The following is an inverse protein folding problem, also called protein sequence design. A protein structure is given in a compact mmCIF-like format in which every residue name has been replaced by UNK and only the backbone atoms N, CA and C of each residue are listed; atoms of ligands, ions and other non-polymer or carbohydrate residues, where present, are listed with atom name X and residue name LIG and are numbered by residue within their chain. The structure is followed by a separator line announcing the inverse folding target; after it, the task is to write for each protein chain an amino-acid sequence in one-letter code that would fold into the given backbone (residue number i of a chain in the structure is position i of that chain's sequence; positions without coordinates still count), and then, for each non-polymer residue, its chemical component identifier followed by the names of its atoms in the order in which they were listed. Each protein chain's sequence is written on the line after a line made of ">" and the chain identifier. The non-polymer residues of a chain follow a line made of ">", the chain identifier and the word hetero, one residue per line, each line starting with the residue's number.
data_IF_287315117299
#
_entry.id   IF_287315117299
#
_cell.length_a   1.000
_cell.length_b   1.000
_cell.length_c   1.000
_cell.angle_alpha   90.00
_cell.angle_beta   90.00
_cell.angle_gamma   90.00
#
_symmetry.space_group_name_H-M   'P 1'
#
loop_
_entity.id
_entity.type
_entity.pdbx_description
1 polymer ?
#
# COMPACT_ATOMS: atom_id res chain seq x y z
N UNK A 1 9.81 19.09 7.47
CA UNK A 1 8.93 17.79 7.27
C UNK A 1 9.23 16.99 5.62
N UNK A 2 9.20 15.72 5.79
CA UNK A 2 9.89 14.75 4.37
C UNK A 2 8.58 15.72 3.85
N UNK A 3 8.55 16.03 2.60
CA UNK A 3 7.80 16.26 1.11
C UNK A 3 7.19 15.33 0.18
N UNK A 4 8.42 13.75 0.43
CA UNK A 4 7.98 12.80 -0.65
C UNK A 4 7.04 11.40 0.45
N UNK A 5 6.14 10.73 -0.45
CA UNK A 5 5.61 9.67 -0.08
C UNK A 5 6.44 8.61 -0.52
N UNK A 6 6.50 7.34 -0.14
CA UNK A 6 6.72 6.29 -0.95
C UNK A 6 6.60 5.29 -0.72
N UNK A 7 5.99 4.84 -1.84
CA UNK A 7 5.24 3.02 -1.80
C UNK A 7 6.00 2.54 -2.81
N UNK A 8 5.42 1.07 -2.25
CA UNK A 8 5.71 -0.06 -2.72
C UNK A 8 4.84 -0.37 -3.88
N UNK A 9 4.87 -0.55 -5.19
CA UNK A 9 3.68 -0.98 -5.77
C UNK A 9 3.96 -2.50 -6.77
N UNK A 10 2.68 -2.96 -6.93
CA UNK A 10 2.89 -3.84 -7.29
C UNK A 10 3.22 -3.70 -9.00
N UNK A 11 4.67 -4.00 -9.39
CA UNK A 11 5.18 -4.13 -11.00
C UNK A 11 4.46 -4.62 -11.57
N UNK A 12 4.81 -5.96 -11.18
CA UNK A 12 4.33 -7.10 -12.42
C UNK A 12 3.48 -8.00 -11.71
N UNK A 13 2.82 -9.06 -12.33
CA UNK A 13 2.14 -10.45 -11.13
C UNK A 13 3.17 -11.57 -11.61
N UNK A 14 3.28 -12.06 -9.53
CA UNK A 14 4.40 -13.16 -10.18
C UNK A 14 3.74 -14.79 -10.48
N UNK A 15 5.26 -15.11 -11.44
CA UNK A 15 4.67 -16.40 -11.84
C UNK A 15 5.00 -17.67 -10.94
N UNK A 16 5.79 -17.41 -10.15
CA UNK A 16 6.41 -18.55 -9.25
C UNK A 16 6.22 -17.62 -7.48
N UNK A 17 7.19 -17.92 -7.02
CA UNK A 17 7.46 -16.70 -5.57
C UNK A 17 7.74 -15.64 -6.16
N UNK A 18 7.03 -14.46 -5.61
CA UNK A 18 7.20 -13.27 -6.13
C UNK A 18 8.88 -12.85 -5.56
N UNK A 19 9.75 -12.41 -6.63
CA UNK A 19 10.81 -11.65 -6.91
C UNK A 19 10.64 -10.93 -6.54
N UNK A 20 11.86 -9.64 -6.85
CA UNK A 20 12.11 -8.43 -6.72
C UNK A 20 11.97 -7.28 -7.62
N UNK A 21 11.49 -8.33 -8.78
CA UNK A 21 10.67 -7.47 -10.23
C UNK A 21 9.35 -7.33 -10.13
N UNK A 22 8.30 -8.15 -9.23
CA UNK A 22 7.50 -7.71 -8.80
C UNK A 22 7.09 -6.78 -8.04
N UNK A 23 7.98 -5.71 -7.43
CA UNK A 23 7.72 -4.66 -6.27
C UNK A 23 8.77 -3.54 -7.37
N UNK A 24 7.92 -2.18 -7.31
CA UNK A 24 8.96 -1.17 -7.70
C UNK A 24 8.88 -0.24 -6.58
N UNK A 25 9.29 0.16 -5.94
CA UNK A 25 9.71 1.60 -5.14
C UNK A 25 9.24 3.01 -5.78
N UNK A 26 8.42 3.30 -5.30
CA UNK A 26 7.98 4.96 -6.43
C UNK A 26 8.01 6.16 -4.91
N UNK A 27 8.40 7.12 -5.61
CA UNK A 27 8.17 8.19 -4.84
C UNK A 27 7.09 9.42 -5.41
N UNK A 28 6.15 9.45 -4.53
CA UNK A 28 5.36 10.70 -5.17
C UNK A 28 4.93 11.74 -3.71
N UNK A 29 4.81 12.74 -3.60
CA UNK A 29 3.80 13.99 -3.30
C UNK A 29 3.08 13.19 -2.36
N UNK A 30 3.58 13.70 -0.41
CA UNK A 30 2.88 13.79 0.68
C UNK A 30 1.40 14.09 -0.17
N UNK A 31 0.27 13.56 0.46
CA UNK A 31 -1.13 13.73 -0.09
C UNK A 31 -1.68 14.42 1.11
N UNK A 32 -2.60 15.51 1.06
CA UNK A 32 -3.61 16.18 2.26
C UNK A 32 -4.56 15.61 2.13
N UNK A 33 -4.90 15.50 3.54
CA UNK A 33 -5.97 14.61 3.92
C UNK A 33 -7.26 15.60 3.07
N UNK A 34 -8.71 14.76 2.68
CA UNK A 34 -9.71 15.40 2.53
C UNK A 34 -10.61 15.48 3.63
N UNK A 35 -11.61 16.25 3.76
CA UNK A 35 -12.77 16.39 4.97
C UNK A 35 -13.35 14.78 5.58
N UNK A 36 -13.31 14.40 6.66
CA UNK A 36 -13.47 13.05 7.12
C UNK A 36 -11.79 12.26 7.19
N UNK A 37 -11.00 12.27 6.48
CA UNK A 37 -9.77 11.73 6.46
C UNK A 37 -8.81 12.15 7.36
N UNK A 38 -7.90 10.70 7.25
CA UNK A 38 -6.76 10.91 8.43
C UNK A 38 -5.23 10.83 7.73
N UNK A 39 -4.27 11.60 7.82
CA UNK A 39 -3.48 11.58 7.06
C UNK A 39 -2.15 10.85 8.15
N UNK A 40 -1.43 9.56 7.67
CA UNK A 40 -1.12 8.85 8.83
C UNK A 40 0.37 8.68 8.21
N UNK A 41 1.66 8.67 9.41
CA UNK A 41 2.95 7.84 8.75
C UNK A 41 2.89 6.61 9.29
N UNK A 42 3.28 5.50 8.29
CA UNK A 42 3.04 4.46 8.37
C UNK A 42 4.27 3.99 9.03
N UNK A 43 4.78 3.56 10.42
CA UNK A 43 5.81 3.36 10.97
C UNK A 43 6.06 1.66 10.84
N UNK A 44 4.86 0.99 10.57
CA UNK A 44 5.23 -0.60 10.50
C UNK A 44 4.03 -1.18 9.67
N UNK A 45 4.56 -1.92 8.86
CA UNK A 45 3.55 -2.83 7.68
C UNK A 45 3.70 -4.27 7.93
N UNK A 46 2.91 -5.03 8.49
CA UNK A 46 2.48 -6.12 8.20
C UNK A 46 2.77 -7.10 6.76
N UNK A 47 3.32 -7.89 7.08
CA UNK A 47 3.49 -9.09 5.81
C UNK A 47 3.17 -10.53 6.04
N UNK A 48 1.76 -10.37 5.50
CA UNK A 48 0.98 -11.45 5.89
C UNK A 48 0.71 -12.48 4.64
N UNK A 49 0.92 -13.65 4.29
CA UNK A 49 0.61 -15.01 3.46
C UNK A 49 -0.31 -14.71 2.44
N UNK A 50 -1.73 -14.13 2.74
CA UNK A 50 -2.74 -13.45 2.62
C UNK A 50 -2.47 -13.00 1.21
N UNK A 51 -1.10 -11.50 1.25
CA UNK A 51 -0.58 -11.00 0.29
C UNK A 51 -0.69 -11.95 -0.86
N UNK A 52 -0.17 -12.65 -0.88
CA UNK A 52 0.57 -13.75 -2.08
C UNK A 52 -1.18 -14.01 -2.76
N UNK A 53 -2.18 -14.21 -2.15
CA UNK A 53 -3.76 -14.58 -2.87
C UNK A 53 -3.76 -13.24 -3.60
N UNK A 54 -3.49 -11.77 -3.16
CA UNK A 54 -3.71 -10.74 -3.86
C UNK A 54 -2.93 -10.59 -5.32
N UNK A 55 -1.64 -10.72 -5.07
CA UNK A 55 -0.85 -10.62 -6.37
C UNK A 55 -1.45 -11.54 -7.34
N UNK A 56 -2.39 -12.60 -7.02
CA UNK A 56 -3.05 -13.19 -8.51
C UNK A 56 -3.98 -12.58 -9.08
N UNK A 57 -4.15 -12.62 -10.41
CA UNK A 57 -5.32 -12.82 -11.21
C UNK A 57 -6.30 -13.77 -11.18
N UNK A 58 -7.04 -14.12 -10.20
CA UNK A 58 -7.50 -15.07 -10.11
C UNK A 58 -9.01 -15.43 -9.56
N UNK A 59 -9.98 -15.43 -9.76
CA UNK A 59 -11.21 -15.64 -8.92
C UNK A 59 -10.76 -15.94 -7.37
N UNK A 60 -11.28 -15.44 -6.56
CA UNK A 60 -10.82 -15.10 -4.58
C UNK A 60 -12.02 -14.72 -4.27
N UNK A 61 -12.23 -14.92 -3.01
CA UNK A 61 -13.23 -13.98 -1.96
C UNK A 61 -12.64 -12.48 -2.14
N UNK A 62 -11.22 -12.63 -2.33
CA UNK A 62 -11.30 -10.99 -1.99
C UNK A 62 -10.66 -10.46 -3.48
N UNK A 63 -10.93 -9.14 -3.65
CA UNK A 63 -10.04 -8.81 -4.83
C UNK A 63 -8.89 -8.64 -4.86
N UNK A 64 -8.33 -8.74 -6.11
CA UNK A 64 -6.51 -8.84 -5.90
C UNK A 64 -5.97 -7.48 -6.35
N UNK A 65 -4.90 -6.95 -6.24
CA UNK A 65 -4.24 -6.21 -6.54
C UNK A 65 -4.28 -6.08 -8.14
N UNK A 66 -4.10 -4.91 -8.73
CA UNK A 66 -4.21 -4.55 -10.16
C UNK A 66 -2.44 -4.24 -10.20
N UNK A 67 -1.70 -4.50 -11.22
CA UNK A 67 -0.55 -3.79 -11.29
C UNK A 67 -0.14 -2.48 -11.53
N UNK A 68 1.04 -1.77 -11.23
CA UNK A 68 0.80 -0.40 -10.59
C UNK A 68 0.07 -0.07 -9.25
N UNK A 69 -0.64 -0.86 -8.41
CA UNK A 69 -1.44 -0.30 -7.34
C UNK A 69 -0.36 -0.48 -6.51
N UNK A 70 -0.64 0.58 -5.15
CA UNK A 70 0.54 0.40 -4.04
C UNK A 70 0.05 -0.81 -2.96
N UNK A 71 0.58 -1.61 -2.45
CA UNK A 71 0.62 -2.95 -2.22
C UNK A 71 -0.32 -2.20 -0.52
N UNK A 72 -1.13 -2.90 -0.21
CA UNK A 72 -1.94 -2.95 0.98
C UNK A 72 -1.38 -3.76 2.23
N UNK A 73 -1.30 -3.66 3.41
CA UNK A 73 -1.52 -4.42 4.65
C UNK A 73 -2.26 -3.47 5.65
N UNK A 74 -2.04 -4.89 6.74
CA UNK A 74 -2.00 -3.91 8.38
C UNK A 74 -1.32 -3.02 8.56
N UNK A 75 -1.42 -2.01 9.23
CA UNK A 75 -0.32 -1.06 9.79
C UNK A 75 -0.13 -0.62 10.90
N UNK A 76 0.60 -0.12 11.87
CA UNK A 76 0.94 0.69 12.87
C UNK A 76 1.53 2.17 12.23
N UNK A 77 0.59 3.08 12.67
CA UNK A 77 0.47 4.44 11.85
C UNK A 77 0.41 5.36 12.83
N UNK A 78 1.54 6.77 12.77
CA UNK A 78 0.95 7.94 13.72
C UNK A 78 0.19 8.78 12.66
N UNK A 79 -1.21 9.34 13.09
CA UNK A 79 -1.50 10.41 12.60
C UNK A 79 -0.38 11.82 13.08
N UNK A 80 -0.20 12.22 11.54
CA UNK A 80 0.35 13.44 11.13
C UNK A 80 -0.72 14.74 10.98
N UNK A 81 -1.70 14.34 10.35
CA UNK A 81 -2.84 15.21 9.72
C UNK A 81 -4.13 14.86 10.34
N UNK A 82 -5.36 16.00 10.60
CA UNK A 82 -6.44 15.18 10.94
C UNK A 82 -7.87 16.14 10.36
N UNK A 83 -8.57 15.79 9.15
CA UNK A 83 -9.70 16.29 8.56
C UNK A 83 -10.91 15.86 9.54
N UNK A 84 -10.84 15.04 10.23
CA UNK A 84 -12.34 14.11 10.69
C UNK A 84 -12.84 14.80 11.57
N UNK A 85 -14.23 14.98 12.07
CA UNK A 85 -14.54 15.76 12.70
C UNK A 85 -14.90 14.47 13.98
N UNK A 86 -14.35 13.48 14.68
CA UNK A 86 -14.26 12.50 15.21
C UNK A 86 -13.66 12.91 16.70
#
# INVERSE_FOLDING_TARGET
>A
MTTTNREWVLAERPSGEPDLDCFELRETDVPSPDPGDLLVRTRYLSVDPYMRGRMRDAESYAEPWAVGDALRGGVVAEVIESESDA
#
